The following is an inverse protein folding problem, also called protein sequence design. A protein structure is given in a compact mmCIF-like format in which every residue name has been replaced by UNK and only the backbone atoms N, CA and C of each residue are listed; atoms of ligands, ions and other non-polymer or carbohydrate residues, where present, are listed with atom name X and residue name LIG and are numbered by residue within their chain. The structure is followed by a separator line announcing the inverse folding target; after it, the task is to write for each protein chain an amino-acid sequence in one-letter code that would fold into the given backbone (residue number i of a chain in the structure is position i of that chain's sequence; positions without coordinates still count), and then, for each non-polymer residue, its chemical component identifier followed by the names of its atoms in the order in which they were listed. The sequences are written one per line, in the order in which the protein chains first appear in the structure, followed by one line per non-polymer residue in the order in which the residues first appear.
data_IF_208729353506
#
_entry.id   IF_208729353506
#
_cell.length_a   1.000
_cell.length_b   1.000
_cell.length_c   1.000
_cell.angle_alpha   90.00
_cell.angle_beta   90.00
_cell.angle_gamma   90.00
#
_symmetry.space_group_name_H-M   'P 1'
#
loop_
_entity.id
_entity.type
_entity.pdbx_description
1 polymer ?
#
# COMPACT_ATOMS: atom_id res chain seq x y z
N UNK A 1 15.69 15.90 -45.92
CA UNK A 1 16.10 16.24 -45.20
C UNK A 1 16.15 17.46 -43.88
N UNK A 2 15.22 18.13 -43.53
CA UNK A 2 14.96 19.25 -42.83
C UNK A 2 15.07 19.16 -41.30
N UNK A 3 15.69 19.79 -40.50
CA UNK A 3 16.46 19.54 -39.12
C UNK A 3 15.59 21.36 -38.25
N UNK A 4 14.89 21.00 -37.22
CA UNK A 4 14.37 21.74 -36.60
C UNK A 4 14.95 21.72 -35.16
N UNK A 5 15.20 23.13 -34.99
CA UNK A 5 15.61 23.12 -33.97
C UNK A 5 14.71 23.47 -32.79
N UNK A 6 14.24 23.31 -31.51
CA UNK A 6 13.79 24.19 -30.50
C UNK A 6 14.89 24.49 -29.20
N UNK A 7 14.61 25.80 -29.11
CA UNK A 7 15.55 26.26 -27.92
C UNK A 7 14.31 26.46 -26.95
N UNK A 8 14.36 26.67 -25.61
CA UNK A 8 13.21 26.83 -24.86
C UNK A 8 14.01 27.21 -23.52
N UNK A 9 14.01 28.73 -22.82
CA UNK A 9 14.84 29.18 -21.75
C UNK A 9 14.41 28.49 -20.56
N UNK A 10 15.61 28.83 -19.45
CA UNK A 10 15.40 28.27 -18.34
C UNK A 10 14.97 28.97 -17.26
N UNK A 11 13.44 28.83 -16.87
CA UNK A 11 12.59 29.72 -15.71
C UNK A 11 13.30 29.20 -14.16
N UNK A 12 14.06 30.46 -13.70
CA UNK A 12 14.87 30.45 -12.52
C UNK A 12 14.06 30.46 -11.21
N UNK A 13 13.39 29.39 -10.67
CA UNK A 13 12.86 29.54 -9.02
C UNK A 13 13.30 29.85 -8.15
N UNK A 14 12.86 30.83 -7.64
CA UNK A 14 12.87 31.53 -6.39
C UNK A 14 12.53 30.67 -5.20
N UNK A 15 13.18 30.85 -4.15
CA UNK A 15 12.83 29.57 -3.19
C UNK A 15 13.10 30.94 -2.41
N UNK A 16 11.67 30.89 -1.27
CA UNK A 16 11.43 31.75 0.21
C UNK A 16 11.56 30.96 1.04
N UNK A 17 12.47 30.98 2.15
CA UNK A 17 12.60 30.60 3.32
C UNK A 17 11.19 30.87 4.48
N UNK A 18 10.84 29.62 5.34
CA UNK A 18 10.11 30.33 6.59
C UNK A 18 10.81 30.39 7.47
N UNK A 19 11.21 31.41 8.57
CA UNK A 19 11.52 31.41 9.57
C UNK A 19 11.02 32.61 10.40
N UNK A 20 10.45 31.94 11.53
CA UNK A 20 9.50 33.18 12.12
C UNK A 20 9.33 32.44 13.99
N UNK A 21 10.38 32.72 14.57
CA UNK A 21 10.58 32.64 15.94
C UNK A 21 9.60 33.26 16.86
N UNK A 22 8.23 32.68 17.81
CA UNK A 22 7.75 33.33 18.98
C UNK A 22 7.29 32.30 20.40
N UNK A 23 7.15 32.70 21.26
CA UNK A 23 7.76 32.50 22.37
C UNK A 23 7.21 31.53 23.70
N UNK A 24 8.49 31.40 24.73
CA UNK A 24 8.09 30.86 25.71
C UNK A 24 6.98 31.85 26.75
N UNK A 25 5.91 30.92 27.41
CA UNK A 25 5.32 32.45 28.24
C UNK A 25 4.93 31.45 30.02
N UNK A 26 5.89 31.31 30.26
CA UNK A 26 5.81 31.05 31.73
C UNK A 26 4.79 31.24 32.66
N UNK A 27 4.22 31.04 32.92
CA UNK A 27 3.14 31.06 34.54
C UNK A 27 2.85 30.26 35.24
N UNK A 28 3.76 30.64 36.66
CA UNK A 28 3.45 30.44 37.88
C UNK A 28 2.42 29.81 38.63
N UNK A 29 2.72 29.41 39.47
CA UNK A 29 2.17 28.58 40.65
C UNK A 29 1.97 29.36 41.63
N UNK A 30 0.65 29.02 42.27
CA UNK A 30 0.43 29.55 43.60
C UNK A 30 -0.83 28.35 44.49
N UNK A 31 -0.51 27.56 45.43
CA UNK A 31 -0.99 26.87 46.36
C UNK A 31 -2.06 27.68 47.22
N UNK A 32 -2.96 26.38 47.68
CA UNK A 32 -3.72 26.65 48.56
C UNK A 32 -4.49 25.33 49.55
N UNK A 33 -3.74 24.93 50.57
CA UNK A 33 -4.32 23.66 51.38
C UNK A 33 -5.82 24.41 52.38
N UNK A 34 -6.52 22.96 52.06
CA UNK A 34 -7.26 22.74 53.31
C UNK A 34 -8.60 22.13 53.36
N UNK A 35 -9.04 20.91 54.06
CA UNK A 35 -9.91 20.63 54.66
C UNK A 35 -11.03 20.89 54.61
N UNK A 36 -12.34 19.63 53.93
CA UNK A 36 -13.20 19.49 55.06
C UNK A 36 -13.92 18.35 55.07
N UNK A 37 -13.83 17.13 56.04
CA UNK A 37 -14.18 15.99 56.53
C UNK A 37 -15.55 15.89 56.49
N UNK A 38 -16.34 15.15 55.62
CA UNK A 38 -17.95 15.05 56.28
C UNK A 38 -18.42 13.39 55.51
N UNK A 39 -18.00 12.66 56.45
CA UNK A 39 -18.74 11.34 56.05
C UNK A 39 -20.08 11.01 56.18
N UNK A 40 -21.20 10.74 55.01
CA UNK A 40 -22.38 10.17 55.38
C UNK A 40 -22.39 8.66 54.58
N UNK A 41 -23.12 7.73 54.85
CA UNK A 41 -22.92 6.12 54.82
C UNK A 41 -24.15 5.83 53.67
N UNK A 42 -24.08 4.94 53.31
CA UNK A 42 -24.37 3.74 52.96
C UNK A 42 -25.91 4.34 51.79
N UNK A 43 -25.63 3.83 50.73
CA UNK A 43 -26.80 2.39 50.07
C UNK A 43 -26.14 1.44 49.65
N UNK A 44 -26.47 0.11 49.97
CA UNK A 44 -26.06 -0.86 48.96
C UNK A 44 -27.29 -0.68 47.86
N UNK A 45 -26.99 -1.00 46.52
CA UNK A 45 -27.51 -1.01 45.31
C UNK A 45 -26.59 -2.01 44.47
N UNK A 46 -26.55 -3.16 44.90
CA UNK A 46 -25.91 -4.46 43.81
C UNK A 46 -26.89 -4.58 42.40
N UNK A 47 -26.59 -3.03 41.67
CA UNK A 47 -27.17 -3.31 40.27
C UNK A 47 -25.77 -4.14 39.24
N UNK A 48 -26.06 -5.39 39.60
CA UNK A 48 -25.27 -6.47 38.03
C UNK A 48 -26.28 -6.36 37.49
N UNK A 49 -26.24 -4.99 36.70
CA UNK A 49 -26.63 -5.25 35.27
C UNK A 49 -25.91 -6.02 34.19
N UNK A 50 -26.55 -7.29 33.88
CA UNK A 50 -25.99 -7.95 33.11
C UNK A 50 -25.76 -7.42 31.90
N UNK A 51 -25.10 -6.49 31.68
CA UNK A 51 -24.47 -6.01 30.12
C UNK A 51 -23.91 -7.29 29.29
N UNK A 52 -25.05 -8.44 29.03
CA UNK A 52 -25.36 -9.18 27.63
C UNK A 52 -25.18 -8.24 26.79
N UNK A 53 -23.98 -7.82 26.79
CA UNK A 53 -23.10 -7.30 25.32
C UNK A 53 -23.50 -8.29 25.07
N UNK A 54 -23.91 -8.59 23.70
CA UNK A 54 -23.73 -9.03 22.38
C UNK A 54 -22.30 -9.42 22.58
N UNK A 55 -21.67 -10.52 22.61
CA UNK A 55 -20.49 -11.06 22.26
C UNK A 55 -20.55 -11.38 20.92
N UNK A 56 -19.85 -9.78 20.00
CA UNK A 56 -19.59 -10.42 18.80
C UNK A 56 -18.41 -11.29 18.58
N UNK A 57 -18.69 -12.28 17.92
CA UNK A 57 -17.86 -12.75 17.89
C UNK A 57 -16.43 -12.19 17.33
N UNK A 58 -15.37 -12.89 18.36
CA UNK A 58 -13.76 -11.74 18.12
C UNK A 58 -13.40 -12.99 16.70
N UNK A 59 -14.21 -12.05 15.39
CA UNK A 59 -13.21 -12.25 14.46
C UNK A 59 -11.71 -11.95 13.98
N UNK A 60 -10.73 -13.37 14.53
CA UNK A 60 -9.80 -13.63 14.70
C UNK A 60 -9.01 -13.20 13.11
N UNK A 61 -8.06 -12.03 12.71
CA UNK A 61 -7.14 -12.05 11.43
C UNK A 61 -6.04 -13.12 11.57
N UNK A 62 -6.14 -13.30 10.20
CA UNK A 62 -5.48 -14.89 9.90
C UNK A 62 -4.31 -13.88 8.50
N UNK A 63 -3.00 -13.63 8.88
CA UNK A 63 -1.79 -13.44 7.77
C UNK A 63 -1.49 -14.44 7.52
N UNK A 64 -2.23 -14.37 6.35
CA UNK A 64 -2.00 -15.63 5.17
C UNK A 64 -1.05 -15.62 3.96
N UNK A 65 -0.51 -14.17 3.97
CA UNK A 65 0.82 -14.04 3.12
C UNK A 65 1.48 -12.48 3.83
N UNK A 66 2.82 -12.61 3.73
CA UNK A 66 4.07 -11.89 3.70
C UNK A 66 5.06 -12.22 3.07
N UNK A 67 5.18 -11.32 2.03
CA UNK A 67 6.65 -11.75 0.73
C UNK A 67 6.83 -10.44 -0.28
N UNK A 68 8.49 -10.60 0.36
CA UNK A 68 9.12 -9.71 0.55
C UNK A 68 10.10 -9.94 -1.04
N UNK A 69 9.89 -11.13 -1.95
CA UNK A 69 10.95 -12.04 -2.81
C UNK A 69 11.91 -12.57 -2.44
N UNK A 70 11.78 -12.39 -1.37
CA UNK A 70 13.09 -13.25 -0.47
C UNK A 70 13.34 -15.10 -0.73
N UNK A 71 14.76 -15.29 -0.59
CA UNK A 71 14.65 -16.85 -0.80
C UNK A 71 14.06 -17.91 -1.83
N UNK A 72 13.18 -18.52 -1.54
CA UNK A 72 12.15 -19.37 -1.86
C UNK A 72 10.96 -18.67 -2.53
N UNK A 73 10.53 -17.63 -2.09
CA UNK A 73 9.70 -16.76 -2.38
C UNK A 73 9.81 -16.44 -3.62
N UNK A 74 10.89 -15.84 -3.90
CA UNK A 74 11.16 -15.52 -5.53
C UNK A 74 11.12 -16.32 -6.62
N UNK A 75 10.44 -17.61 -6.47
CA UNK A 75 10.11 -18.67 -7.24
C UNK A 75 8.69 -18.36 -7.56
N UNK A 76 7.81 -18.04 -6.56
CA UNK A 76 6.63 -17.80 -6.58
C UNK A 76 5.91 -16.86 -7.79
N UNK A 77 6.57 -15.99 -7.99
CA UNK A 77 6.37 -15.16 -9.24
C UNK A 77 6.45 -14.97 -10.27
N UNK A 78 6.02 -14.56 -11.05
CA UNK A 78 5.48 -14.57 -12.48
C UNK A 78 5.43 -13.09 -13.05
N UNK A 79 6.00 -13.24 -14.44
CA UNK A 79 6.59 -11.96 -15.08
C UNK A 79 5.69 -12.12 -15.99
N UNK A 80 4.53 -11.41 -16.55
CA UNK A 80 4.45 -11.30 -18.15
C UNK A 80 3.78 -10.21 -18.59
N UNK A 81 3.84 -9.28 -19.68
CA UNK A 81 3.69 -8.03 -20.48
C UNK A 81 3.42 -8.52 -22.12
N UNK A 82 2.78 -7.55 -22.26
CA UNK A 82 2.07 -7.59 -23.47
C UNK A 82 2.68 -6.22 -24.69
N UNK A 83 3.25 -6.04 -25.73
CA UNK A 83 4.24 -4.76 -26.12
C UNK A 83 5.35 -4.84 -25.71
N UNK A 84 6.17 -3.80 -25.92
CA UNK A 84 7.19 -3.80 -25.19
C UNK A 84 7.90 -3.83 -23.87
N UNK A 85 7.25 -4.30 -23.25
CA UNK A 85 7.35 -5.02 -21.84
C UNK A 85 8.23 -5.95 -21.32
N UNK A 86 8.96 -6.03 -20.17
CA UNK A 86 10.11 -6.29 -19.53
C UNK A 86 9.69 -7.03 -18.03
N UNK A 87 10.06 -7.59 -17.35
CA UNK A 87 10.06 -7.31 -16.03
C UNK A 87 11.41 -9.08 -15.58
N UNK A 88 11.45 -8.65 -13.80
CA UNK A 88 11.86 -9.47 -13.14
C UNK A 88 12.35 -9.69 -11.67
N UNK A 89 12.99 -10.32 -11.12
CA UNK A 89 13.61 -9.64 -9.97
C UNK A 89 14.63 -8.95 -10.06
N UNK A 90 15.10 -8.69 -9.15
CA UNK A 90 15.95 -7.20 -9.13
C UNK A 90 16.33 -7.18 -7.22
N UNK A 91 17.81 -6.50 -7.11
CA UNK A 91 18.37 -5.27 -5.60
C UNK A 91 18.56 -4.54 -5.29
N UNK A 92 17.97 -3.56 -6.69
CA UNK A 92 18.16 -2.09 -6.97
C UNK A 92 17.52 -1.08 -5.85
N UNK A 93 16.38 -1.47 -5.59
CA UNK A 93 15.30 -0.60 -5.22
C UNK A 93 14.33 -1.29 -4.45
N UNK A 94 15.01 -1.78 -3.19
CA UNK A 94 14.51 -2.63 -2.19
C UNK A 94 13.51 -2.02 -1.19
N UNK A 95 12.06 -2.23 -0.94
CA UNK A 95 11.56 -1.39 -0.04
C UNK A 95 12.28 -1.73 1.17
N UNK A 96 11.68 -3.54 1.37
CA UNK A 96 12.89 -3.99 2.65
C UNK A 96 13.47 -5.08 2.44
N UNK A 97 14.61 -5.56 3.21
CA UNK A 97 15.04 -7.10 2.78
C UNK A 97 16.29 -7.13 1.12
N UNK A 98 16.33 -7.88 0.32
CA UNK A 98 17.43 -7.75 -0.23
C UNK A 98 17.17 -7.46 -2.22
N UNK A 99 16.07 -7.90 -2.18
CA UNK A 99 15.34 -8.44 -3.28
C UNK A 99 14.16 -7.54 -4.09
N UNK A 100 13.72 -7.18 -5.04
CA UNK A 100 12.39 -6.40 -5.45
C UNK A 100 11.89 -7.15 -6.69
N UNK A 101 11.03 -6.83 -7.23
CA UNK A 101 10.00 -7.13 -8.42
C UNK A 101 10.12 -6.32 -9.05
N UNK A 102 10.41 -5.89 -10.53
CA UNK A 102 10.71 -4.87 -11.28
C UNK A 102 9.82 -5.09 -12.70
N UNK A 103 8.84 -4.13 -13.29
CA UNK A 103 8.58 -3.84 -14.31
C UNK A 103 8.98 -2.76 -15.15
N UNK A 104 8.66 -3.23 -16.06
CA UNK A 104 8.75 -2.28 -17.40
C UNK A 104 8.42 -1.87 -18.55
N UNK A 105 7.95 -0.97 -19.61
CA UNK A 105 7.85 -0.81 -20.96
C UNK A 105 8.23 0.29 -21.35
N UNK A 106 8.30 0.16 -22.78
CA UNK A 106 8.11 0.92 -23.91
C UNK A 106 7.37 1.80 -25.09
N UNK A 107 6.07 0.91 -25.25
CA UNK A 107 5.09 1.49 -25.89
C UNK A 107 3.95 1.21 -25.39
N UNK A 108 3.21 1.18 -26.16
CA UNK A 108 1.64 0.64 -25.83
C UNK A 108 1.58 -0.48 -25.33
N UNK A 109 0.51 -0.93 -23.96
CA UNK A 109 1.18 -2.50 -24.00
C UNK A 109 0.63 -2.57 -22.16
N UNK A 110 0.86 -3.57 -21.56
CA UNK A 110 0.79 -3.43 -20.23
C UNK A 110 3.01 -4.44 -19.62
N UNK A 111 3.56 -4.00 -18.71
CA UNK A 111 4.22 -4.96 -17.85
C UNK A 111 3.24 -5.42 -16.71
N UNK A 112 3.21 -6.80 -16.05
CA UNK A 112 2.88 -7.17 -14.79
C UNK A 112 4.19 -8.26 -14.40
N UNK A 113 3.70 -8.12 -12.97
CA UNK A 113 4.34 -9.43 -11.81
C UNK A 113 3.22 -9.47 -10.93
N UNK A 114 3.26 -11.07 -10.58
CA UNK A 114 2.18 -11.51 -9.93
C UNK A 114 2.10 -12.81 -9.46
N UNK A 115 1.61 -13.30 -8.42
CA UNK A 115 1.45 -14.13 -7.47
C UNK A 115 0.49 -14.97 -7.55
N UNK A 116 0.25 -16.79 -7.68
CA UNK A 116 -0.86 -17.34 -7.25
C UNK A 116 -0.77 -17.58 -5.44
N UNK A 117 -1.93 -17.44 -5.00
CA UNK A 117 -2.20 -17.53 -3.82
C UNK A 117 -2.73 -18.43 -3.00
N UNK A 118 -2.71 -18.98 -2.10
CA UNK A 118 -4.20 -19.89 -1.56
C UNK A 118 -4.69 -19.27 -0.25
N UNK A 119 -5.76 -18.77 -0.51
CA UNK A 119 -6.59 -18.29 0.84
C UNK A 119 -7.05 -18.84 1.51
N UNK A 120 -7.17 -18.96 3.37
CA UNK A 120 -8.57 -19.81 3.77
C UNK A 120 -9.89 -19.56 3.24
N UNK A 121 -10.88 -20.35 3.79
CA UNK A 121 -12.11 -19.82 3.71
C UNK A 121 -12.21 -19.11 4.75
N UNK A 122 -12.54 -17.91 3.87
CA UNK A 122 -12.53 -16.59 4.89
C UNK A 122 -14.05 -15.93 4.09
N UNK A 123 -14.30 -14.92 5.31
CA UNK A 123 -15.10 -13.77 5.21
C UNK A 123 -15.04 -11.97 4.48
N UNK A 124 -13.55 -12.45 4.86
CA UNK A 124 -13.13 -10.87 3.91
C UNK A 124 -11.85 -11.02 4.04
N UNK A 125 -11.34 -10.66 3.19
CA UNK A 125 -9.69 -10.15 2.76
C UNK A 125 -9.35 -8.60 2.58
N UNK A 126 -7.70 -8.38 2.60
CA UNK A 126 -7.34 -6.93 2.71
C UNK A 126 -5.81 -7.47 2.07
N UNK A 127 -5.37 -7.09 1.11
CA UNK A 127 -4.16 -6.84 0.24
C UNK A 127 -3.76 -5.82 -0.01
N UNK A 128 -2.35 -5.77 0.14
CA UNK A 128 -1.61 -4.62 -0.25
C UNK A 128 -0.29 -5.04 -0.38
N UNK A 129 0.53 -4.16 -1.39
CA UNK A 129 1.46 -4.12 -2.10
C UNK A 129 2.54 -2.59 -1.53
N UNK A 130 3.82 -2.80 -1.67
CA UNK A 130 4.42 -1.39 -1.91
C UNK A 130 5.45 -1.16 -3.42
N UNK A 131 4.81 0.00 -3.86
CA UNK A 131 5.35 0.34 -5.17
C UNK A 131 5.62 1.45 -5.59
N UNK A 132 6.70 2.00 -5.95
CA UNK A 132 8.00 2.42 -6.40
C UNK A 132 7.89 2.74 -7.81
N UNK A 133 7.13 3.70 -8.78
CA UNK A 133 7.26 3.87 -10.08
C UNK A 133 8.59 5.22 -9.69
N UNK A 134 9.25 4.78 -11.20
CA UNK A 134 10.46 5.70 -11.43
C UNK A 134 10.25 6.51 -12.86
N UNK A 135 10.87 7.41 -13.21
CA UNK A 135 10.89 8.31 -14.25
C UNK A 135 9.76 9.06 -14.77
N UNK A 136 8.80 8.93 -14.28
CA UNK A 136 6.58 9.43 -14.73
C UNK A 136 5.97 9.18 -14.02
N UNK A 137 5.15 9.94 -14.24
CA UNK A 137 3.78 9.34 -13.75
C UNK A 137 3.43 8.36 -14.42
N UNK A 138 2.61 7.17 -13.95
CA UNK A 138 2.29 5.84 -14.00
C UNK A 138 1.06 5.16 -13.69
N UNK A 139 0.02 4.83 -14.75
CA UNK A 139 -0.89 4.17 -14.35
C UNK A 139 -0.66 2.97 -13.45
N UNK A 140 -0.93 2.86 -12.43
CA UNK A 140 -0.42 1.20 -12.00
C UNK A 140 -1.79 0.34 -11.25
N UNK A 141 -2.12 -1.07 -11.91
CA UNK A 141 -3.19 -1.49 -10.92
C UNK A 141 -2.90 -2.05 -9.81
N UNK A 142 -3.63 -2.66 -9.10
CA UNK A 142 -3.20 -3.80 -7.74
C UNK A 142 -4.89 -4.94 -8.14
N UNK A 143 -4.31 -5.79 -8.50
CA UNK A 143 -5.32 -7.11 -8.67
C UNK A 143 -5.44 -7.63 -8.03
N UNK A 144 -6.65 -8.08 -7.64
CA UNK A 144 -6.93 -9.86 -7.11
C UNK A 144 -7.72 -10.62 -8.73
N UNK A 145 -7.24 -11.55 -9.01
CA UNK A 145 -7.58 -11.96 -10.15
C UNK A 145 -8.12 -13.58 -10.02
N UNK A 146 -9.54 -14.25 -9.99
CA UNK A 146 -9.36 -15.38 -10.09
C UNK A 146 -9.14 -16.42 -11.34
N UNK A 147 -7.96 -16.77 -11.29
CA UNK A 147 -7.15 -17.47 -12.14
C UNK A 147 -7.53 -18.38 -13.41
N UNK A 148 -8.51 -19.06 -12.95
CA UNK A 148 -9.04 -19.81 -13.84
C UNK A 148 -10.09 -18.87 -14.81
N UNK A 149 -10.76 -17.36 -14.57
CA UNK A 149 -11.77 -17.20 -15.41
C UNK A 149 -11.31 -15.61 -16.06
N UNK A 150 -10.47 -15.39 -15.22
CA UNK A 150 -9.64 -14.05 -15.34
C UNK A 150 -10.62 -13.09 -14.86
N UNK A 151 -11.54 -13.35 -14.21
CA UNK A 151 -12.50 -12.24 -13.64
C UNK A 151 -11.34 -11.31 -12.13
N UNK A 152 -11.56 -10.03 -12.54
CA UNK A 152 -11.21 -9.34 -11.03
C UNK A 152 -12.27 -9.62 -9.98
N UNK A 153 -11.89 -10.01 -8.97
CA UNK A 153 -12.08 -10.10 -7.38
C UNK A 153 -11.85 -8.88 -7.02
N UNK A 154 -10.77 -7.80 -7.27
CA UNK A 154 -10.70 -7.12 -6.14
C UNK A 154 -9.98 -5.88 -8.07
N UNK A 155 -10.01 -4.76 -7.55
CA UNK A 155 -9.00 -4.08 -8.49
C UNK A 155 -9.05 -2.42 -7.74
N UNK A 156 -7.51 -2.27 -7.82
CA UNK A 156 -7.54 -0.31 -7.52
C UNK A 156 -6.43 -0.28 -8.48
N UNK A 157 -7.15 1.12 -9.11
CA UNK A 157 -5.86 1.53 -9.95
C UNK A 157 -5.63 2.98 -9.33
N UNK A 158 -4.59 3.19 -9.30
CA UNK A 158 -3.82 4.25 -8.99
C UNK A 158 -2.90 4.72 -10.30
N UNK A 159 -2.53 6.27 -9.95
CA UNK A 159 -1.66 6.86 -10.81
C UNK A 159 -1.05 7.95 -9.80
N UNK A 160 0.59 6.85 -10.24
CA UNK A 160 1.36 7.24 -9.16
C UNK A 160 2.76 8.40 -9.91
N UNK A 161 3.07 9.32 -9.16
CA UNK A 161 4.23 10.36 -9.68
C UNK A 161 5.59 9.20 -9.92
N UNK A 162 6.56 9.47 -11.09
CA UNK A 162 7.89 8.32 -10.60
C UNK A 162 9.04 9.10 -10.11
N UNK A 163 9.01 10.12 -8.99
CA UNK A 163 9.46 10.70 -8.56
C UNK A 163 9.13 10.35 -6.69
N UNK A 164 8.28 9.60 -6.57
CA UNK A 164 7.52 9.10 -4.89
C UNK A 164 8.32 8.09 -4.71
N UNK A 165 8.21 8.32 -3.63
CA UNK A 165 8.75 6.90 -2.63
C UNK A 165 8.21 5.47 -2.53
N UNK A 166 8.26 4.92 -2.39
CA UNK A 166 7.14 3.79 -2.24
C UNK A 166 6.00 4.12 -1.23
N UNK A 167 5.36 3.45 -2.16
CA UNK A 167 3.79 3.83 -1.44
C UNK A 167 2.99 2.53 -1.81
N UNK A 168 2.64 2.63 -0.77
CA UNK A 168 1.40 1.76 -0.11
C UNK A 168 0.09 1.62 -1.24
N UNK A 169 0.37 0.25 -1.91
CA UNK A 169 -1.14 0.24 -2.75
C UNK A 169 -2.19 -0.87 -2.36
N UNK A 170 -3.59 -0.40 -1.82
CA UNK A 170 -4.39 -2.03 -0.65
C UNK A 170 -5.57 -2.23 -1.43
N UNK A 171 -6.17 -2.89 -1.52
CA UNK A 171 -7.37 -3.38 -1.69
C UNK A 171 -7.95 -4.30 -0.98
N UNK A 172 -9.55 -4.40 -1.20
CA UNK A 172 -10.36 -5.32 -0.11
C UNK A 172 -11.59 -5.99 -0.82
N UNK A 173 -11.94 -7.30 -0.07
CA UNK A 173 -13.00 -7.85 -0.77
C UNK A 173 -13.41 -8.85 0.39
N UNK A 174 -14.93 -9.25 0.07
CA UNK A 174 -15.65 -9.78 1.08
C UNK A 174 -16.32 -10.88 0.37
N UNK A 175 -15.62 -12.29 0.37
CA UNK A 175 -16.29 -13.72 -0.15
C UNK A 175 -14.87 -13.87 -1.58
N UNK A 176 -14.84 -15.04 -1.63
CA UNK A 176 -14.21 -14.94 -3.01
C UNK A 176 -13.47 -16.43 -3.14
N UNK A 177 -12.88 -16.68 -4.49
CA UNK A 177 -12.33 -18.16 -4.48
C UNK A 177 -11.38 -18.25 -3.83
N UNK A 178 -10.98 -18.85 -3.13
CA UNK A 178 -9.58 -19.23 -1.90
C UNK A 178 -8.35 -19.49 -3.05
N UNK A 179 -8.49 -19.48 -4.51
CA UNK A 179 -7.36 -19.77 -5.29
C UNK A 179 -7.09 -18.20 -6.15
N UNK A 180 -6.06 -17.26 -5.58
CA UNK A 180 -6.12 -15.95 -5.99
C UNK A 180 -4.87 -15.88 -6.68
N UNK A 181 -4.81 -15.00 -8.10
CA UNK A 181 -3.71 -14.28 -8.73
C UNK A 181 -3.69 -12.67 -8.18
N UNK A 182 -3.13 -12.93 -7.42
CA UNK A 182 -2.47 -11.35 -6.82
C UNK A 182 -1.26 -10.49 -7.44
N UNK A 183 -1.95 -9.60 -8.29
CA UNK A 183 -0.87 -8.89 -9.52
C UNK A 183 -0.99 -7.52 -9.45
N UNK A 184 0.49 -7.33 -9.66
CA UNK A 184 0.57 -5.55 -10.21
C UNK A 184 0.74 -4.99 -11.61
N UNK A 185 0.30 -4.45 -12.20
CA UNK A 185 0.12 -4.13 -13.42
C UNK A 185 0.70 -2.40 -13.96
N UNK A 186 1.40 -2.50 -14.27
CA UNK A 186 1.98 -1.02 -15.19
C UNK A 186 1.24 -0.87 -16.58
N UNK A 187 0.60 -0.56 -16.66
CA UNK A 187 -0.29 0.12 -17.81
C UNK A 187 -0.15 1.23 -18.53
N UNK A 188 0.01 1.36 -19.39
CA UNK A 188 -0.47 2.76 -20.43
C UNK A 188 0.37 2.64 -21.58
N UNK A 189 0.74 4.39 -22.40
CA UNK A 189 1.72 4.26 -23.38
C UNK A 189 2.57 5.33 -23.28
N UNK A 190 3.94 4.58 -23.29
CA UNK A 190 5.15 5.37 -22.86
C UNK A 190 5.91 6.59 -24.27
N UNK A 191 5.06 6.58 -25.58
CA UNK A 191 5.78 6.80 -26.28
C UNK A 191 6.87 6.61 -27.18
N UNK A 192 7.32 5.48 -26.57
CA UNK A 192 9.16 5.32 -26.92
C UNK A 192 9.58 5.85 -25.56
N UNK A 193 9.28 6.43 -24.24
CA UNK A 193 10.02 6.77 -23.50
C UNK A 193 10.12 5.39 -22.24
N UNK A 194 10.79 4.99 -21.14
CA UNK A 194 10.97 3.80 -20.37
C UNK A 194 10.32 3.97 -19.09
N UNK A 195 9.57 3.15 -19.05
CA UNK A 195 8.30 3.88 -17.70
C UNK A 195 8.53 2.33 -17.18
N UNK A 196 8.67 2.73 -15.94
CA UNK A 196 9.22 1.63 -14.86
C UNK A 196 8.79 1.44 -13.52
N UNK A 197 8.40 0.39 -12.73
CA UNK A 197 7.53 0.29 -10.95
C UNK A 197 8.49 -0.55 -10.58
N UNK A 198 9.08 -0.57 -9.27
CA UNK A 198 9.23 -1.96 -8.73
C UNK A 198 8.54 -1.55 -7.64
N UNK A 199 7.98 -3.08 -7.27
CA UNK A 199 6.85 -3.69 -6.10
C UNK A 199 8.03 -4.65 -5.03
N UNK A 200 7.54 -4.51 -4.07
CA UNK A 200 7.71 -5.24 -2.61
C UNK A 200 6.91 -5.40 -1.87
N UNK A 201 7.29 -6.62 -0.77
CA UNK A 201 6.30 -6.46 0.44
C UNK A 201 4.81 -6.58 0.41
N UNK A 202 4.26 -7.68 -0.33
CA UNK A 202 3.30 -8.24 -0.63
C UNK A 202 2.71 -8.59 1.00
N UNK A 203 1.82 -7.98 1.66
CA UNK A 203 1.15 -8.55 2.04
C UNK A 203 -0.46 -9.06 2.33
N UNK A 204 -1.07 -10.03 2.59
CA UNK A 204 -2.48 -10.14 2.80
C UNK A 204 -3.00 -10.68 4.17
N UNK A 205 -4.17 -10.09 4.53
CA UNK A 205 -4.61 -10.04 6.07
C UNK A 205 -5.99 -10.92 5.20
N UNK A 206 -6.30 -11.96 6.19
CA UNK A 206 -7.95 -12.42 6.08
C UNK A 206 -9.04 -12.83 7.31
N UNK A 207 -10.04 -12.61 6.97
CA UNK A 207 -10.69 -13.18 8.17
C UNK A 207 -11.37 -13.66 8.30
N UNK A 208 -11.97 -14.72 9.21
CA UNK A 208 -13.24 -15.96 8.95
C UNK A 208 -13.98 -15.71 10.06
#
# INVERSE_FOLDING_TARGET
MRSIHFSTPLRKLSVRSPNGPVPATAQRSTGRPARRVGAVAVLLGLTAALLAGTASPASAAIITVRDGFEGTQAANWSFSHVGNGTGGLSSLQTHTGVRDGFISMRSAGFSSVGRRVQLPATTSCTAGIWVNPVLATQQINFEIIEPNSFTYVALKTVVLSGSAPYTFVSTQWNHGPRDVLVRVSLIGNSNGTQLGTWVDDLGILCHT
#
